data_IF_456053151825
#
_entry.id   IF_456053151825
#
_cell.length_a   1.000
_cell.length_b   1.000
_cell.length_c   1.000
_cell.angle_alpha   90.00
_cell.angle_beta   90.00
_cell.angle_gamma   90.00
#
_symmetry.space_group_name_H-M   'P 1'
#
loop_
_entity.id
_entity.type
_entity.pdbx_description
1 polymer ?
#
# COMPACT_ATOMS: atom_id res chain seq x y z
N UNK A 1 -1.70 1.15 3.73
CA UNK A 1 -2.59 0.74 2.94
C UNK A 1 -1.54 -0.75 1.91
N UNK A 2 -0.32 -0.45 1.98
CA UNK A 2 0.26 -1.28 1.19
C UNK A 2 1.88 -1.49 2.29
N UNK A 3 2.45 -2.56 2.51
CA UNK A 3 3.28 -2.35 3.85
C UNK A 3 4.31 -3.59 2.81
N UNK A 4 5.63 -3.52 2.97
CA UNK A 4 7.11 -4.30 2.23
C UNK A 4 7.64 -4.97 3.73
N UNK A 5 8.12 -5.96 3.54
CA UNK A 5 9.58 -6.29 4.41
C UNK A 5 10.04 -7.47 3.81
N UNK A 6 11.23 -7.15 4.07
CA UNK A 6 12.47 -8.16 3.54
C UNK A 6 12.25 -9.54 4.33
N UNK A 7 12.55 -10.96 3.55
CA UNK A 7 12.44 -11.77 3.97
C UNK A 7 13.93 -12.13 4.79
N UNK A 8 14.03 -11.67 5.75
CA UNK A 8 15.13 -11.44 6.97
C UNK A 8 14.45 -11.52 8.57
N UNK A 9 14.57 -12.69 8.59
CA UNK A 9 14.15 -12.82 10.43
C UNK A 9 14.97 -12.28 11.31
N UNK A 10 16.14 -12.15 11.01
CA UNK A 10 17.05 -11.63 12.34
C UNK A 10 17.30 -9.52 12.04
N UNK A 11 16.92 -9.18 10.99
CA UNK A 11 16.45 -7.85 10.98
C UNK A 11 15.78 -7.30 12.16
N UNK A 12 16.84 -6.66 13.04
CA UNK A 12 15.93 -6.35 14.70
C UNK A 12 15.30 -5.10 14.61
N UNK A 13 15.08 -4.53 13.11
CA UNK A 13 13.91 -3.43 13.22
C UNK A 13 13.22 -3.05 11.51
N UNK A 14 12.45 -2.90 11.26
CA UNK A 14 11.71 -2.79 10.03
C UNK A 14 12.24 -1.23 9.81
N UNK A 15 12.47 -1.04 8.60
CA UNK A 15 12.87 0.41 7.79
C UNK A 15 12.19 1.63 8.38
N UNK A 16 10.53 0.97 8.44
CA UNK A 16 9.31 2.07 8.53
C UNK A 16 8.99 1.90 9.71
N UNK A 17 9.00 1.14 10.64
CA UNK A 17 8.21 0.72 11.82
C UNK A 17 9.13 0.10 12.56
N UNK A 18 9.34 1.05 13.94
CA UNK A 18 9.73 0.94 15.12
C UNK A 18 9.56 -0.49 15.72
N UNK A 19 9.28 -1.65 15.28
CA UNK A 19 8.77 -3.11 15.18
C UNK A 19 10.12 -4.22 15.04
N UNK A 20 10.53 -5.21 15.62
CA UNK A 20 11.42 -6.39 14.87
C UNK A 20 10.92 -6.82 13.39
N UNK A 21 11.74 -7.30 12.48
CA UNK A 21 11.26 -7.46 11.16
C UNK A 21 9.79 -8.87 11.36
N UNK A 22 10.76 -9.76 12.44
CA UNK A 22 10.20 -11.08 12.76
C UNK A 22 8.96 -10.77 12.49
N UNK A 23 8.31 -9.73 13.41
CA UNK A 23 6.80 -9.50 13.98
C UNK A 23 6.14 -8.94 12.60
N UNK A 24 6.50 -8.24 12.43
CA UNK A 24 5.53 -7.95 10.89
C UNK A 24 5.98 -9.09 9.80
N UNK A 25 6.65 -9.79 9.67
CA UNK A 25 5.99 -10.65 8.97
C UNK A 25 5.17 -12.08 9.25
N UNK A 26 5.57 -12.07 10.48
CA UNK A 26 4.55 -13.32 11.71
C UNK A 26 2.81 -12.47 11.78
N UNK A 27 2.61 -11.13 11.87
CA UNK A 27 1.59 -10.47 11.73
C UNK A 27 0.79 -11.04 10.78
N UNK A 28 1.48 -10.59 9.58
CA UNK A 28 1.33 -10.43 7.98
C UNK A 28 0.67 -11.63 7.40
N UNK A 29 1.56 -12.75 8.06
CA UNK A 29 1.34 -13.86 7.80
C UNK A 29 -0.34 -14.47 8.19
N UNK A 30 -0.36 -13.95 9.55
CA UNK A 30 -1.87 -14.09 10.03
C UNK A 30 -3.00 -13.48 9.18
N UNK A 31 -2.30 -12.09 8.74
CA UNK A 31 -3.72 -11.46 8.08
C UNK A 31 -4.06 -12.04 6.68
N UNK A 32 -3.00 -12.36 5.80
CA UNK A 32 -2.94 -13.73 4.92
C UNK A 32 -3.76 -14.46 5.46
N UNK A 33 -3.41 -15.36 6.08
CA UNK A 33 -4.44 -16.61 6.33
C UNK A 33 -5.96 -16.35 6.82
N UNK A 34 -6.42 -14.78 7.21
CA UNK A 34 -7.68 -14.26 7.26
C UNK A 34 -8.20 -14.15 5.99
N UNK A 35 -7.44 -13.54 4.73
CA UNK A 35 -7.64 -12.79 3.83
C UNK A 35 -8.10 -11.29 3.66
N UNK A 36 -7.42 -10.94 4.79
CA UNK A 36 -7.25 -9.52 5.20
C UNK A 36 -6.30 -8.72 4.01
N UNK A 37 -5.12 -9.15 4.09
CA UNK A 37 -4.49 -8.95 2.91
C UNK A 37 -4.18 -10.01 1.85
N UNK A 38 -3.65 -9.29 0.35
CA UNK A 38 -2.76 -10.46 -0.42
C UNK A 38 -1.41 -10.02 -0.34
N UNK A 39 -0.98 -11.29 -0.69
CA UNK A 39 0.46 -10.98 0.07
C UNK A 39 1.02 -11.10 -1.99
N UNK A 40 2.52 -10.84 -2.37
CA UNK A 40 3.26 -11.10 -3.25
C UNK A 40 4.62 -10.97 -2.97
N UNK A 41 5.35 -12.31 -3.19
CA UNK A 41 6.72 -12.39 -3.25
C UNK A 41 7.87 -12.61 -4.68
N UNK A 42 8.19 -11.47 -3.66
CA UNK A 42 9.00 -11.29 -5.10
C UNK A 42 10.93 -10.55 -4.65
N UNK A 43 11.95 -11.17 -5.06
CA UNK A 43 12.86 -10.61 -4.52
C UNK A 43 13.71 -10.55 -3.26
N UNK A 44 13.10 -11.76 -2.83
CA UNK A 44 13.33 -12.18 -1.35
C UNK A 44 12.58 -10.61 -0.55
N UNK A 45 11.66 -9.88 -0.89
CA UNK A 45 10.70 -9.16 -0.31
C UNK A 45 9.26 -9.71 -0.69
N UNK A 46 8.69 -9.58 1.09
CA UNK A 46 6.99 -9.64 0.61
C UNK A 46 6.63 -8.33 0.45
N UNK A 47 5.75 -8.76 -0.26
CA UNK A 47 4.71 -7.49 -0.58
C UNK A 47 2.97 -7.43 -0.05
N UNK A 48 2.43 -6.82 0.57
CA UNK A 48 1.03 -7.11 0.80
C UNK A 48 0.48 -5.72 0.88
N UNK A 49 -0.68 -6.48 0.34
CA UNK A 49 -2.07 -5.05 0.31
C UNK A 49 -3.08 -5.48 0.78
N UNK A 50 -3.49 -4.37 1.52
CA UNK A 50 -5.06 -4.68 2.09
C UNK A 50 -6.02 -4.70 1.15
N UNK A 51 -6.63 -5.73 1.63
CA UNK A 51 -8.35 -5.76 1.18
C UNK A 51 -8.92 -5.05 1.66
N UNK A 52 -10.66 -4.92 0.75
CA UNK A 52 -11.24 -4.41 1.69
C UNK A 52 -12.08 -5.15 2.99
N UNK A 53 -12.25 -6.57 3.14
CA UNK A 53 -12.05 -6.94 4.10
C UNK A 53 -11.27 -6.94 5.40
N UNK A 54 -10.06 -6.45 5.25
CA UNK A 54 -9.07 -6.03 5.92
C UNK A 54 -9.24 -4.77 6.13
N UNK A 55 -9.60 -3.66 5.40
CA UNK A 55 -9.83 -2.47 6.02
C UNK A 55 -11.41 -2.18 7.03
N UNK A 56 -12.06 -3.20 6.74
CA UNK A 56 -12.94 -3.06 7.75
C UNK A 56 -12.34 -3.59 9.06
N UNK A 57 -11.90 -5.11 9.06
CA UNK A 57 -10.97 -5.39 9.89
C UNK A 57 -10.15 -4.62 10.58
N UNK A 58 -9.48 -3.44 10.61
CA UNK A 58 -8.53 -2.37 10.53
C UNK A 58 -9.68 -1.53 11.33
N UNK A 59 -10.63 -1.33 10.78
CA UNK A 59 -11.07 0.26 11.35
C UNK A 59 -11.81 -0.33 12.45
N UNK A 60 -12.54 -1.46 12.52
CA UNK A 60 -12.78 -2.11 14.35
C UNK A 60 -12.11 -2.20 15.20
N UNK A 61 -11.07 -2.81 14.56
CA UNK A 61 -10.03 -3.21 15.53
C UNK A 61 -9.12 -1.97 16.53
N UNK A 62 -8.75 -0.93 15.45
CA UNK A 62 -8.21 0.58 16.01
C UNK A 62 -9.40 1.64 16.23
N UNK A 63 -11.04 1.09 16.12
CA UNK A 63 -12.04 2.31 16.76
C UNK A 63 -12.19 3.23 15.82
N UNK A 64 -11.53 3.03 14.64
CA UNK A 64 -11.98 4.42 13.71
C UNK A 64 -12.98 4.44 13.30
N UNK A 65 -13.58 5.93 13.17
CA UNK A 65 -14.66 6.06 12.07
C UNK A 65 -14.59 6.18 10.73
N UNK A 66 -16.07 5.32 10.28
CA UNK A 66 -16.20 5.07 9.38
C UNK A 66 -15.11 5.29 7.32
N UNK A 67 -15.40 7.68 8.38
CA UNK A 67 -14.87 7.92 6.88
C UNK A 67 -13.86 7.54 6.25
N UNK A 68 -12.96 7.41 7.54
CA UNK A 68 -11.08 7.24 7.37
C UNK A 68 -11.05 5.75 6.29
N UNK A 69 -10.58 6.37 4.98
CA UNK A 69 -10.51 5.33 3.90
C UNK A 69 -8.62 6.09 3.63
N UNK A 70 -8.28 4.58 3.82
CA UNK A 70 -6.62 4.50 3.00
C UNK A 70 -6.98 5.36 2.44
N UNK A 71 -5.19 5.76 2.48
CA UNK A 71 -4.86 6.81 0.96
C UNK A 71 -4.81 5.98 -0.14
N UNK A 72 -4.63 5.21 -0.70
CA UNK A 72 -4.51 4.04 -1.72
C UNK A 72 -5.91 4.34 -2.54
N UNK A 73 -7.51 4.55 -1.75
CA UNK A 73 -8.42 5.03 -2.11
C UNK A 73 -8.32 5.97 -2.04
N UNK A 74 -8.10 7.33 -2.01
CA UNK A 74 -8.38 8.89 -1.88
C UNK A 74 -8.16 8.91 -2.96
N UNK A 75 -9.12 9.05 -4.39
CA UNK A 75 -9.35 9.82 -5.25
C UNK A 75 -7.93 10.36 -5.82
N UNK A 76 -6.71 10.37 -6.32
CA UNK A 76 -5.74 11.23 -6.79
C UNK A 76 -6.52 12.39 -7.86
N UNK A 77 -6.19 13.90 -7.23
CA UNK A 77 -6.82 14.89 -8.05
C UNK A 77 -5.61 15.18 -8.79
N UNK A 78 -4.76 14.23 -9.77
CA UNK A 78 -4.41 14.29 -10.83
C UNK A 78 -4.53 16.20 -11.51
N UNK A 79 -3.52 16.99 -10.95
CA UNK A 79 -4.11 18.11 -12.11
C UNK A 79 -4.42 18.00 -13.45
N UNK A 80 -5.55 17.80 -14.45
CA UNK A 80 -5.29 18.14 -15.82
C UNK A 80 -4.19 18.74 -16.18
N UNK A 81 -3.01 18.39 -16.57
CA UNK A 81 -2.07 18.48 -16.81
C UNK A 81 -1.99 18.02 -18.17
N UNK A 82 -2.99 19.57 -19.14
CA UNK A 82 -2.25 20.04 -20.48
C UNK A 82 -3.21 18.77 -21.43
N UNK A 83 -4.43 19.37 -22.17
CA UNK A 83 -4.55 18.81 -23.44
C UNK A 83 -3.15 18.74 -24.23
N UNK A 84 -2.55 18.06 -25.01
CA UNK A 84 -1.59 17.52 -26.11
C UNK A 84 -2.43 18.03 -27.08
N UNK A 85 -3.01 19.20 -27.16
CA UNK A 85 -3.48 18.98 -28.12
C UNK A 85 -4.41 20.77 -28.61
N UNK A 86 -3.57 21.77 -29.28
CA UNK A 86 -3.53 22.67 -30.06
C UNK A 86 -2.25 23.35 -29.95
N UNK A 87 -1.36 22.83 -30.97
CA UNK A 87 -0.19 24.35 -31.41
C UNK A 87 -1.29 24.53 -32.62
N UNK A 88 -0.88 25.73 -33.23
CA UNK A 88 -1.30 25.96 -34.75
C UNK A 88 -0.47 26.18 -35.50
N UNK A 89 -0.62 25.74 -36.53
CA UNK A 89 0.45 25.62 -37.74
C UNK A 89 1.09 27.06 -38.00
N UNK A 90 2.85 26.79 -38.51
CA UNK A 90 3.12 27.90 -39.05
C UNK A 90 4.91 27.36 -39.84
N UNK A 91 4.59 27.29 -40.51
CA UNK A 91 5.94 27.82 -41.69
C UNK A 91 6.87 26.74 -41.71
N UNK A 92 7.07 26.21 -42.59
CA UNK A 92 8.55 25.51 -43.43
C UNK A 92 9.09 27.12 -43.74
N UNK A 93 11.35 26.22 -43.16
CA UNK A 93 11.41 26.05 -44.54
C UNK A 93 12.19 24.80 -45.20
#
# INVERSE_FOLDING_TARGET
GVLYAKKDFNLQKHPEIDVPNLQVIKLMQSFKSKEYVRETFSWMYYYWYLTNDGIEYLRTYLNLPSEIVPATLKKSVKPLGRSMGGGPGGDRP
#
